data_IF_668144273512
#
_entry.id   IF_668144273512
#
_cell.length_a   1.000
_cell.length_b   1.000
_cell.length_c   1.000
_cell.angle_alpha   90.00
_cell.angle_beta   90.00
_cell.angle_gamma   90.00
#
_symmetry.space_group_name_H-M   'P 1'
#
loop_
_entity.id
_entity.type
_entity.pdbx_description
1 polymer ?
#
# COMPACT_ATOMS: atom_id res chain seq x y z
N UNK A 1 -37.05 -0.39 5.07
CA UNK A 1 -36.00 0.25 4.99
C UNK A 1 -35.13 1.07 6.93
N UNK A 2 -34.21 0.20 6.69
CA UNK A 2 -33.40 0.66 7.84
C UNK A 2 -31.87 0.55 7.05
N UNK A 3 -31.38 1.85 7.61
CA UNK A 3 -30.05 2.51 6.98
C UNK A 3 -29.37 2.33 8.26
N UNK A 4 -28.34 0.85 8.59
CA UNK A 4 -27.25 0.88 9.33
C UNK A 4 -25.99 1.71 8.95
N UNK A 5 -25.58 2.81 9.49
CA UNK A 5 -24.28 3.69 9.44
C UNK A 5 -23.59 3.26 10.98
N UNK A 6 -22.59 2.45 9.73
CA UNK A 6 -21.14 1.84 10.30
C UNK A 6 -20.27 2.52 10.77
N UNK A 7 -19.99 2.97 12.27
CA UNK A 7 -18.61 3.76 12.47
C UNK A 7 -17.68 3.03 12.45
N UNK A 8 -16.75 3.43 11.34
CA UNK A 8 -15.10 3.27 11.50
C UNK A 8 -14.28 3.51 12.37
N UNK A 9 -14.51 1.84 13.35
CA UNK A 9 -13.13 2.19 14.37
C UNK A 9 -11.82 1.83 13.92
N UNK A 10 -11.08 3.10 14.22
CA UNK A 10 -9.42 3.03 14.06
C UNK A 10 -9.19 2.07 14.48
N UNK A 11 -8.47 0.83 13.65
CA UNK A 11 -7.77 -0.19 13.85
C UNK A 11 -5.92 0.12 14.35
N UNK A 12 -5.77 0.09 15.45
CA UNK A 12 -4.27 0.27 15.67
C UNK A 12 -3.81 -0.55 15.21
N UNK A 13 -2.57 -0.30 14.83
CA UNK A 13 -1.38 -1.41 14.05
C UNK A 13 -0.86 -2.73 14.77
N UNK A 14 -1.74 -3.44 14.83
CA UNK A 14 -0.87 -4.95 15.24
C UNK A 14 0.41 -4.92 14.57
N UNK A 15 1.58 -5.19 15.17
CA UNK A 15 3.05 -5.57 14.90
C UNK A 15 2.75 -7.27 14.05
N UNK A 16 2.93 -6.97 13.06
CA UNK A 16 3.15 -8.72 12.31
C UNK A 16 4.68 -8.90 13.20
N UNK A 17 4.72 -10.59 13.03
CA UNK A 17 5.93 -11.26 13.55
C UNK A 17 6.46 -11.42 12.31
N UNK A 18 7.97 -11.49 12.34
CA UNK A 18 8.68 -12.26 11.30
C UNK A 18 8.77 -13.18 10.68
N UNK A 19 8.62 -13.28 9.03
CA UNK A 19 9.21 -14.71 8.86
C UNK A 19 10.22 -15.36 9.37
N UNK A 20 10.12 -16.36 9.31
CA UNK A 20 10.65 -17.71 9.86
C UNK A 20 11.86 -18.44 8.57
N UNK A 21 12.94 -19.05 8.09
CA UNK A 21 13.35 -19.73 7.20
C UNK A 21 13.21 -21.19 8.01
N UNK A 22 12.89 -22.24 7.43
CA UNK A 22 13.08 -23.65 8.29
C UNK A 22 14.75 -24.13 7.64
N UNK A 23 15.41 -24.73 9.13
CA UNK A 23 16.21 -25.48 8.73
C UNK A 23 16.93 -25.02 10.51
N UNK A 24 17.14 -25.78 11.17
CA UNK A 24 18.40 -26.63 12.02
C UNK A 24 17.63 -27.63 13.03
N UNK A 25 17.21 -28.38 12.76
CA UNK A 25 17.26 -29.76 13.84
C UNK A 25 18.02 -29.78 15.11
N UNK A 26 17.30 -29.53 16.65
CA UNK A 26 17.97 -30.18 17.43
C UNK A 26 18.03 -31.47 17.88
N UNK A 27 19.33 -32.27 17.71
CA UNK A 27 18.88 -33.47 18.60
C UNK A 27 18.88 -32.93 19.90
N UNK A 28 17.97 -33.84 20.80
CA UNK A 28 18.37 -34.18 22.30
C UNK A 28 19.12 -35.12 22.47
N UNK A 29 20.65 -34.99 23.25
CA UNK A 29 20.80 -35.93 24.22
C UNK A 29 19.90 -35.57 25.27
N UNK A 30 19.44 -36.25 25.96
CA UNK A 30 20.07 -37.51 26.63
C UNK A 30 20.50 -37.46 28.09
N UNK A 31 19.21 -37.98 29.19
CA UNK A 31 19.05 -37.54 30.44
C UNK A 31 20.29 -38.68 31.40
N UNK A 32 21.24 -38.30 32.23
CA UNK A 32 22.03 -38.97 33.23
C UNK A 32 21.30 -38.43 34.58
N UNK A 33 21.00 -39.50 35.37
CA UNK A 33 20.74 -39.73 36.71
C UNK A 33 21.82 -39.82 37.29
N UNK A 34 22.18 -39.29 38.39
CA UNK A 34 23.32 -39.23 39.18
C UNK A 34 23.04 -38.63 41.13
N UNK A 35 23.06 -39.60 42.07
CA UNK A 35 22.94 -39.86 43.42
C UNK A 35 23.80 -38.82 43.88
N UNK A 36 23.86 -38.86 44.97
CA UNK A 36 24.66 -38.32 46.13
C UNK A 36 24.04 -37.54 47.41
N UNK A 37 23.37 -37.21 48.81
CA UNK A 37 23.61 -37.86 49.84
C UNK A 37 23.78 -37.38 51.23
N UNK A 38 22.55 -37.99 52.09
CA UNK A 38 23.07 -37.47 53.29
C UNK A 38 24.20 -37.47 53.96
N UNK A 39 24.55 -36.37 54.81
CA UNK A 39 25.62 -35.70 56.03
C UNK A 39 25.15 -34.68 56.85
N UNK A 40 25.59 -35.01 58.25
CA UNK A 40 25.01 -33.92 59.04
C UNK A 40 25.76 -33.03 59.88
N UNK A 41 25.13 -31.44 60.42
CA UNK A 41 25.87 -30.83 60.95
C UNK A 41 27.30 -30.11 61.47
N UNK A 42 27.15 -29.21 60.97
CA UNK A 42 28.27 -28.12 61.96
C UNK A 42 28.19 -26.48 61.93
N UNK A 43 27.40 -26.10 63.13
CA UNK A 43 27.52 -25.21 63.12
C UNK A 43 28.46 -24.27 62.93
N UNK A 44 29.19 -23.33 62.05
CA UNK A 44 30.10 -22.14 62.30
C UNK A 44 29.28 -21.32 61.16
N UNK A 45 28.48 -20.34 62.00
CA UNK A 45 28.24 -18.89 60.82
C UNK A 45 29.57 -18.22 60.59
N UNK A 46 30.29 -18.26 59.93
CA UNK A 46 31.39 -16.64 59.33
C UNK A 46 30.47 -15.54 59.60
N UNK A 47 31.03 -14.46 59.89
CA UNK A 47 30.20 -13.38 60.04
C UNK A 47 29.89 -13.02 58.63
N UNK A 48 28.55 -12.46 58.14
CA UNK A 48 27.98 -11.95 57.23
C UNK A 48 28.75 -11.16 56.88
N UNK A 49 29.63 -11.16 55.77
CA UNK A 49 30.10 -9.50 55.13
C UNK A 49 28.58 -9.62 54.32
N UNK A 50 28.00 -8.48 54.99
CA UNK A 50 27.37 -7.98 54.03
C UNK A 50 28.58 -6.95 52.53
N UNK A 51 28.85 -7.76 51.59
CA UNK A 51 29.53 -7.07 50.34
C UNK A 51 28.13 -6.82 49.82
N UNK A 52 27.84 -5.45 49.88
CA UNK A 52 27.15 -4.57 49.55
C UNK A 52 27.23 -4.95 47.85
N UNK A 53 26.33 -5.53 47.26
CA UNK A 53 26.59 -5.90 46.03
C UNK A 53 26.38 -4.41 45.46
N UNK A 54 27.18 -3.97 45.14
CA UNK A 54 27.06 -2.68 44.03
C UNK A 54 27.50 -3.09 42.81
N UNK A 55 25.87 -2.85 42.24
CA UNK A 55 25.65 -2.96 40.95
C UNK A 55 26.85 -1.55 40.34
N UNK A 56 27.68 -1.57 39.85
CA UNK A 56 27.91 -0.54 39.29
C UNK A 56 27.17 -0.39 37.98
N UNK A 57 26.73 1.14 37.90
CA UNK A 57 25.64 1.56 36.54
C UNK A 57 26.48 0.58 35.61
N UNK A 58 25.22 -0.17 34.85
CA UNK A 58 25.43 -1.04 33.61
C UNK A 58 25.60 0.54 32.42
N UNK A 59 26.80 0.51 31.83
CA UNK A 59 26.69 1.28 30.79
C UNK A 59 25.46 1.67 30.04
N UNK A 60 24.55 2.55 29.51
CA UNK A 60 23.64 2.72 28.55
C UNK A 60 24.12 2.52 27.54
N UNK A 61 24.17 1.40 26.84
CA UNK A 61 24.81 1.17 25.38
C UNK A 61 23.44 1.19 24.63
N UNK A 62 22.89 2.49 24.66
CA UNK A 62 21.72 2.67 23.87
C UNK A 62 22.09 2.51 22.07
N UNK A 63 21.56 1.45 21.39
CA UNK A 63 21.46 1.01 20.34
C UNK A 63 20.66 2.42 19.16
N UNK A 64 21.89 2.87 17.92
CA UNK A 64 20.98 4.07 17.11
C UNK A 64 20.20 3.42 16.50
N UNK A 65 18.94 4.18 15.88
CA UNK A 65 18.44 3.22 14.96
C UNK A 65 18.94 2.73 13.74
N UNK A 66 19.04 2.02 13.50
CA UNK A 66 19.42 1.11 12.14
C UNK A 66 18.21 1.59 10.94
N UNK A 67 17.28 1.49 11.05
CA UNK A 67 16.32 2.09 10.01
C UNK A 67 16.90 3.82 9.42
N UNK A 68 17.85 3.38 8.61
CA UNK A 68 18.31 4.23 7.75
C UNK A 68 17.51 4.61 6.48
N UNK A 69 16.37 5.47 6.26
CA UNK A 69 15.70 5.92 5.40
C UNK A 69 14.74 6.75 5.69
N UNK A 70 13.71 6.63 4.68
CA UNK A 70 12.43 7.36 4.71
C UNK A 70 12.31 9.05 4.70
N UNK A 71 13.34 9.73 4.52
CA UNK A 71 13.73 10.95 3.61
C UNK A 71 13.02 11.56 2.36
N UNK A 72 12.51 10.59 1.76
CA UNK A 72 12.28 11.01 0.53
C UNK A 72 11.24 11.56 0.25
N UNK A 73 11.64 12.67 -0.34
CA UNK A 73 10.32 14.67 -0.78
C UNK A 73 9.42 13.58 -1.56
N UNK A 74 8.22 14.65 -1.38
CA UNK A 74 6.85 14.43 -2.01
C UNK A 74 6.98 14.27 -3.35
N UNK A 75 6.26 13.61 -3.85
CA UNK A 75 6.28 13.18 -5.92
C UNK A 75 5.38 14.60 -6.35
N UNK A 76 4.54 15.38 -5.61
CA UNK A 76 3.19 16.00 -5.90
C UNK A 76 2.35 15.51 -7.53
N UNK A 77 1.94 14.04 -6.57
CA UNK A 77 1.04 13.47 -7.05
C UNK A 77 -0.33 13.79 -7.33
N UNK A 78 -1.60 13.39 -7.79
CA UNK A 78 -2.83 14.12 -7.88
C UNK A 78 -2.92 14.18 -9.07
N UNK A 79 -4.44 14.77 -8.92
CA UNK A 79 -5.54 15.79 -10.19
C UNK A 79 -4.76 16.97 -9.99
N UNK A 80 -4.80 17.23 -11.42
CA UNK A 80 -4.60 18.56 -11.92
C UNK A 80 -5.74 19.36 -12.65
N UNK A 81 -6.73 18.59 -13.36
CA UNK A 81 -7.64 19.22 -13.36
C UNK A 81 -9.51 18.76 -12.74
N UNK A 82 -9.34 18.97 -12.40
CA UNK A 82 -10.99 19.03 -11.40
C UNK A 82 -12.37 18.62 -12.61
N UNK A 83 -13.00 18.09 -12.05
CA UNK A 83 -14.21 18.12 -13.45
C UNK A 83 -14.95 19.54 -13.61
N UNK A 84 -15.33 19.82 -14.66
CA UNK A 84 -16.25 20.64 -15.22
C UNK A 84 -14.72 21.67 -15.87
N UNK A 85 -13.49 21.40 -15.63
CA UNK A 85 -12.66 22.56 -16.18
C UNK A 85 -12.32 22.24 -17.64
N UNK A 86 -12.89 23.52 -18.19
CA UNK A 86 -11.54 22.89 -19.57
C UNK A 86 -10.58 22.84 -19.91
N UNK A 87 -9.98 21.82 -20.96
CA UNK A 87 -8.85 21.33 -20.83
C UNK A 87 -8.65 21.64 -22.32
N UNK A 88 -7.07 21.61 -23.00
CA UNK A 88 -6.50 21.38 -24.16
C UNK A 88 -6.25 20.51 -24.65
N UNK A 89 -5.80 19.97 -25.64
CA UNK A 89 -5.10 18.77 -26.52
C UNK A 89 -3.73 18.70 -25.59
N UNK A 90 -3.30 17.50 -24.99
CA UNK A 90 -2.33 17.09 -24.62
C UNK A 90 -1.81 18.11 -23.20
N UNK A 91 -3.34 18.72 -22.45
CA UNK A 91 -3.01 19.02 -21.29
C UNK A 91 -2.77 17.81 -20.08
N UNK A 92 -2.24 17.86 -18.99
CA UNK A 92 -1.97 16.48 -17.62
C UNK A 92 -3.37 16.81 -17.43
N UNK A 93 -4.00 15.74 -16.97
CA UNK A 93 -5.29 15.83 -16.56
C UNK A 93 -4.93 15.58 -14.69
N UNK A 94 -4.41 14.04 -14.44
CA UNK A 94 -3.82 13.76 -13.22
C UNK A 94 -2.65 12.83 -13.48
N UNK A 95 -1.60 12.93 -12.50
CA UNK A 95 -0.42 12.43 -12.20
C UNK A 95 -0.56 11.30 -10.95
N UNK A 96 -0.40 9.76 -11.12
CA UNK A 96 -0.63 8.65 -10.27
C UNK A 96 0.41 7.71 -10.20
N UNK A 97 0.60 6.60 -9.49
CA UNK A 97 1.52 5.86 -9.16
C UNK A 97 0.93 4.48 -9.46
N UNK A 98 -0.10 4.30 -9.05
CA UNK A 98 -0.95 3.50 -9.17
C UNK A 98 -2.59 3.90 -10.02
N UNK A 99 -3.16 2.77 -10.75
CA UNK A 99 -3.90 3.30 -11.08
C UNK A 99 -5.45 3.73 -10.10
N UNK A 100 -5.55 5.08 -10.05
CA UNK A 100 -6.79 4.87 -9.17
C UNK A 100 -7.87 6.16 -10.19
N UNK A 101 -7.58 6.50 -11.24
CA UNK A 101 -8.22 6.47 -12.03
C UNK A 101 -7.71 6.02 -13.51
N UNK A 102 -8.90 5.45 -14.19
CA UNK A 102 -8.71 5.29 -15.75
C UNK A 102 -9.02 6.19 -16.63
N UNK A 103 -8.16 5.40 -17.57
CA UNK A 103 -8.53 5.95 -19.09
C UNK A 103 -10.28 6.26 -19.67
N UNK A 104 -11.08 7.54 -19.96
CA UNK A 104 -12.01 6.62 -20.49
C UNK A 104 -12.26 7.25 -22.40
N UNK A 105 -13.20 7.85 -22.59
CA UNK A 105 -13.17 8.58 -23.79
C UNK A 105 -12.22 10.08 -24.15
N UNK A 106 -11.58 9.62 -25.05
CA UNK A 106 -10.76 11.38 -25.17
C UNK A 106 -9.56 11.53 -24.04
N UNK A 107 -9.29 10.34 -23.60
CA UNK A 107 -7.63 10.31 -22.67
C UNK A 107 -6.86 9.47 -22.83
N UNK A 108 -5.56 9.96 -23.04
CA UNK A 108 -4.30 8.96 -23.12
C UNK A 108 -3.96 9.07 -21.78
N UNK A 109 -3.22 7.62 -22.11
CA UNK A 109 -2.65 7.08 -20.96
C UNK A 109 -0.63 7.31 -21.07
N UNK A 110 -0.62 7.75 -20.23
CA UNK A 110 1.15 7.96 -20.56
C UNK A 110 1.90 6.71 -19.85
N UNK A 111 3.68 6.31 -20.35
CA UNK A 111 4.42 5.12 -19.64
C UNK A 111 4.23 4.97 -18.03
N UNK A 112 4.32 6.45 -17.22
CA UNK A 112 4.40 6.65 -15.96
C UNK A 112 2.57 6.22 -15.47
N UNK A 113 1.69 5.99 -16.07
CA UNK A 113 0.22 5.97 -15.64
C UNK A 113 -0.13 7.33 -15.07
N UNK A 114 0.53 8.12 -15.51
CA UNK A 114 -0.19 9.72 -15.87
C UNK A 114 -1.69 10.13 -17.04
N UNK A 115 -2.65 10.46 -17.18
CA UNK A 115 -3.53 10.56 -17.77
C UNK A 115 -3.42 12.38 -18.40
N UNK A 116 -3.77 11.85 -19.34
CA UNK A 116 -4.03 13.67 -20.56
C UNK A 116 -4.79 13.30 -21.46
N UNK A 117 -5.24 14.64 -21.61
CA UNK A 117 -6.47 14.87 -22.79
C UNK A 117 -5.81 14.93 -24.36
N UNK A 118 -6.74 14.22 -25.17
CA UNK A 118 -6.39 14.37 -26.12
C UNK A 118 -7.11 15.32 -27.61
N UNK A 119 -8.12 15.72 -27.02
CA UNK A 119 -9.26 16.81 -27.37
C UNK A 119 -8.85 17.69 -26.69
N UNK A 120 -9.79 18.84 -26.63
CA UNK A 120 -10.34 20.04 -26.16
C UNK A 120 -11.66 20.00 -25.86
N UNK A 121 -11.51 20.10 -24.56
CA UNK A 121 -13.19 19.69 -24.19
C UNK A 121 -12.89 19.92 -22.64
N UNK A 122 -14.34 19.56 -22.14
CA UNK A 122 -14.81 19.16 -20.40
C UNK A 122 -14.14 18.00 -20.09
N UNK A 123 -13.36 18.11 -18.56
CA UNK A 123 -13.68 17.12 -18.07
C UNK A 123 -14.60 16.48 -17.36
N UNK A 124 -14.76 14.93 -17.27
CA UNK A 124 -16.02 14.69 -16.91
C UNK A 124 -15.34 13.13 -16.12
N UNK A 125 -15.96 12.96 -14.58
CA UNK A 125 -15.79 11.58 -13.97
C UNK A 125 -16.36 10.92 -13.41
N UNK A 126 -16.35 9.57 -14.04
CA UNK A 126 -17.49 8.69 -14.47
C UNK A 126 -17.36 7.36 -13.38
N UNK A 127 -18.52 6.35 -13.08
CA UNK A 127 -18.33 5.20 -12.37
C UNK A 127 -18.53 4.52 -13.81
N UNK A 128 -17.99 3.32 -14.38
CA UNK A 128 -18.52 2.09 -15.36
C UNK A 128 -17.92 1.07 -14.82
N UNK A 129 -18.51 0.12 -15.71
CA UNK A 129 -17.95 -1.04 -15.20
C UNK A 129 -16.43 -1.52 -15.64
N UNK A 130 -15.24 -2.25 -15.06
CA UNK A 130 -14.24 -2.47 -15.92
C UNK A 130 -14.29 -3.94 -16.11
N UNK A 131 -13.78 -3.77 -17.55
CA UNK A 131 -14.02 -5.35 -18.43
C UNK A 131 -12.28 -4.73 -18.43
N UNK A 132 -11.74 -6.27 -17.67
CA UNK A 132 -9.78 -6.56 -18.09
C UNK A 132 -9.86 -6.70 -20.06
N UNK A 133 -8.97 -6.05 -20.37
CA UNK A 133 -8.05 -6.81 -21.61
C UNK A 133 -7.89 -7.97 -21.14
N UNK A 134 -8.00 -9.43 -22.10
CA UNK A 134 -8.12 -11.00 -22.05
C UNK A 134 -6.55 -11.16 -21.85
N UNK A 135 -5.78 -9.72 -22.29
CA UNK A 135 -4.02 -10.29 -22.24
C UNK A 135 -3.68 -10.16 -20.94
N UNK A 136 -4.15 -9.36 -19.87
CA UNK A 136 -3.76 -9.19 -18.44
C UNK A 136 -3.78 -10.47 -17.42
N UNK A 137 -3.55 -11.31 -17.42
CA UNK A 137 -3.98 -12.66 -16.45
C UNK A 137 -4.22 -12.09 -15.49
N UNK A 138 -3.49 -11.19 -14.34
CA UNK A 138 -3.69 -10.83 -13.25
C UNK A 138 -5.41 -10.61 -13.09
N UNK A 139 -5.88 -9.55 -14.21
CA UNK A 139 -6.68 -8.95 -14.15
C UNK A 139 -8.10 -9.94 -14.01
N UNK A 140 -7.69 -10.56 -15.17
CA UNK A 140 -8.81 -12.28 -15.55
C UNK A 140 -8.97 -13.09 -14.36
N UNK A 141 -7.78 -12.73 -14.04
CA UNK A 141 -8.07 -14.27 -12.59
C UNK A 141 -8.20 -13.25 -11.52
N UNK A 142 -8.32 -12.44 -11.28
CA UNK A 142 -9.20 -11.41 -10.17
C UNK A 142 -10.64 -11.38 -10.23
N UNK A 143 -11.55 -11.13 -11.96
CA UNK A 143 -12.60 -11.21 -12.24
C UNK A 143 -13.25 -12.70 -12.26
N UNK A 144 -12.39 -13.84 -12.49
CA UNK A 144 -12.70 -15.27 -12.29
C UNK A 144 -13.07 -15.62 -11.20
N UNK A 145 -12.77 -15.42 -10.01
CA UNK A 145 -12.68 -15.40 -8.61
C UNK A 145 -13.65 -14.83 -7.85
N UNK A 146 -14.39 -13.51 -9.08
CA UNK A 146 -15.44 -13.22 -8.32
C UNK A 146 -16.62 -13.94 -8.13
N UNK A 147 -18.04 -14.10 -7.21
CA UNK A 147 -18.60 -14.46 -7.52
C UNK A 147 -20.04 -14.52 -8.63
N UNK A 148 -20.50 -15.27 -9.23
CA UNK A 148 -21.73 -14.84 -10.15
C UNK A 148 -22.40 -13.58 -9.86
N UNK A 149 -22.64 -12.40 -10.73
CA UNK A 149 -23.42 -11.01 -10.46
C UNK A 149 -22.71 -10.09 -9.61
N UNK A 150 -21.34 -10.47 -9.54
CA UNK A 150 -20.45 -9.18 -8.90
C UNK A 150 -19.93 -8.69 -10.07
N UNK A 151 -19.88 -7.63 -10.03
CA UNK A 151 -19.33 -6.16 -10.76
C UNK A 151 -18.36 -5.59 -10.41
N UNK A 152 -17.19 -5.47 -11.20
CA UNK A 152 -16.17 -4.13 -11.02
C UNK A 152 -16.49 -2.74 -11.36
N UNK A 153 -16.81 -1.70 -10.25
CA UNK A 153 -17.43 -0.27 -11.06
C UNK A 153 -15.47 0.08 -10.87
N UNK A 154 -15.02 0.64 -11.68
CA UNK A 154 -13.74 2.21 -11.73
C UNK A 154 -13.75 3.75 -11.70
N UNK A 155 -13.28 4.11 -11.54
CA UNK A 155 -13.53 5.72 -11.76
C UNK A 155 -12.82 6.25 -13.12
N UNK A 156 -13.40 6.47 -14.45
CA UNK A 156 -13.06 6.69 -15.32
C UNK A 156 -13.00 8.31 -15.82
N UNK A 157 -11.71 8.71 -16.87
CA UNK A 157 -11.78 10.25 -16.77
C UNK A 157 -12.48 10.54 -18.25
N UNK A 158 -12.97 11.03 -18.58
CA UNK A 158 -13.70 11.43 -19.96
C UNK A 158 -13.21 12.94 -19.94
N UNK A 159 -12.99 13.57 -21.60
CA UNK A 159 -13.27 14.76 -22.05
C UNK A 159 -13.73 15.01 -22.89
N UNK A 160 -15.16 15.79 -22.88
CA UNK A 160 -16.23 15.88 -23.73
C UNK A 160 -15.99 17.20 -24.71
N UNK A 161 -15.64 16.82 -26.00
CA UNK A 161 -14.78 17.67 -26.41
C UNK A 161 -15.91 18.93 -27.11
N UNK A 162 -15.79 20.00 -26.65
CA UNK A 162 -16.36 20.91 -27.09
C UNK A 162 -16.26 21.62 -28.66
N UNK A 163 -15.25 21.11 -29.53
CA UNK A 163 -14.99 21.90 -30.51
C UNK A 163 -15.21 21.04 -31.44
N UNK A 164 -16.28 20.52 -32.62
CA UNK A 164 -16.47 19.80 -33.76
C UNK A 164 -14.90 20.10 -34.74
N UNK A 165 -14.39 19.05 -35.19
CA UNK A 165 -13.34 18.72 -35.95
C UNK A 165 -12.70 19.68 -37.15
N UNK A 166 -14.20 20.28 -38.16
CA UNK A 166 -14.05 21.32 -38.81
C UNK A 166 -15.57 21.80 -39.07
N UNK A 167 -15.49 22.55 -40.08
CA UNK A 167 -16.84 23.20 -41.08
C UNK A 167 -16.42 23.39 -42.77
N UNK A 168 -17.24 22.50 -42.59
CA UNK A 168 -17.11 22.67 -44.57
C UNK A 168 -18.21 23.97 -44.53
N UNK A 169 -16.28 24.90 -45.74
CA UNK A 169 -17.20 26.19 -46.51
C UNK A 169 -17.07 25.65 -47.77
N UNK A 170 -17.64 26.31 -48.61
CA UNK A 170 -17.29 26.71 -49.95
C UNK A 170 -16.44 27.36 -50.15
N UNK A 171 -15.47 26.89 -51.01
CA UNK A 171 -14.48 27.08 -51.58
C UNK A 171 -14.38 28.18 -52.77
N UNK A 172 -14.90 27.62 -53.72
CA UNK A 172 -15.34 27.95 -55.03
C UNK A 172 -16.63 27.69 -55.71
N UNK A 173 -17.56 28.73 -56.68
CA UNK A 173 -18.32 27.81 -57.56
C UNK A 173 -17.65 27.85 -58.88
N UNK A 174 -17.36 27.08 -59.54
CA UNK A 174 -16.76 26.77 -60.75
C UNK A 174 -18.31 26.39 -62.37
#
# INVERSE_FOLDING_TARGET
MALAVLSQRTRTAGKRPPWRSPGEGWRRSGDLAGIWGLGVTALLSPPQATALAVRYASKKTGGSSKNLGGKSPGKRFGIKKMEGHYVHAGNILATQRHFRWHPGAHVGLGKKKYLYALEEGIVHYTKEVYVPSPSNSEAVDLVTRLPEGAVLYKTFVHVVPAKPEGTFKLVAML
#
